data_IF_301316772796
#
_entry.id   IF_301316772796
#
_cell.length_a   1.000
_cell.length_b   1.000
_cell.length_c   1.000
_cell.angle_alpha   90.00
_cell.angle_beta   90.00
_cell.angle_gamma   90.00
#
_symmetry.space_group_name_H-M   'P 1'
#
loop_
_entity.id
_entity.type
_entity.pdbx_description
1 polymer ?
#
# COMPACT_ATOMS: atom_id res chain seq x y z
N UNK A 1 -3.09 40.93 36.07
CA UNK A 1 -1.32 40.33 36.00
C UNK A 1 -1.94 38.85 35.29
N UNK A 2 -1.88 38.71 34.09
CA UNK A 2 -2.18 36.75 33.74
C UNK A 2 -1.45 36.23 33.65
N UNK A 3 -1.63 35.10 34.35
CA UNK A 3 -0.63 33.88 34.08
C UNK A 3 -1.09 33.28 33.11
N UNK A 4 -0.99 33.29 31.56
CA UNK A 4 -1.50 32.73 30.41
C UNK A 4 -0.40 31.28 31.15
N UNK A 5 -0.45 30.26 31.90
CA UNK A 5 0.33 29.03 31.57
C UNK A 5 -0.75 28.22 30.05
N UNK A 6 1.09 28.25 29.39
CA UNK A 6 0.82 27.25 27.90
C UNK A 6 1.10 26.14 28.52
N UNK A 7 -0.32 25.40 28.31
CA UNK A 7 -0.44 24.14 28.15
C UNK A 7 0.31 23.38 27.07
N UNK A 8 1.32 22.90 27.22
CA UNK A 8 2.75 22.21 26.05
C UNK A 8 1.59 20.73 26.54
N UNK A 9 0.38 20.78 25.27
CA UNK A 9 -0.31 19.51 25.12
C UNK A 9 1.03 18.37 24.31
N UNK A 10 1.34 17.27 25.85
CA UNK A 10 2.56 15.85 25.58
C UNK A 10 1.60 15.59 24.24
N UNK A 11 2.15 15.80 22.87
CA UNK A 11 1.79 15.25 21.86
C UNK A 11 2.51 13.48 22.11
N UNK A 12 1.58 12.64 22.33
CA UNK A 12 1.81 11.05 22.26
C UNK A 12 2.27 10.85 21.12
N UNK A 13 3.64 10.99 20.59
CA UNK A 13 3.66 10.13 19.17
C UNK A 13 3.55 9.09 19.18
N UNK A 14 2.91 8.41 17.93
CA UNK A 14 2.49 7.45 17.81
C UNK A 14 2.38 6.72 16.47
N UNK A 15 2.87 5.56 15.71
CA UNK A 15 2.76 5.35 14.53
C UNK A 15 1.41 5.53 13.73
N UNK A 16 1.00 5.97 12.91
CA UNK A 16 -0.51 6.50 12.12
C UNK A 16 -0.88 7.32 12.69
N UNK A 17 -0.58 8.29 13.77
CA UNK A 17 -1.31 9.81 14.65
C UNK A 17 -0.98 10.90 13.39
N UNK A 18 -0.16 11.02 12.60
CA UNK A 18 -0.08 11.97 11.97
C UNK A 18 0.76 12.16 10.43
N UNK A 19 -0.53 12.01 9.30
CA UNK A 19 -0.41 12.29 8.35
C UNK A 19 0.49 13.19 7.53
N UNK A 20 0.43 14.18 8.42
CA UNK A 20 1.04 15.34 8.03
C UNK A 20 1.76 15.94 8.82
N UNK A 21 3.25 16.47 8.09
CA UNK A 21 4.30 16.38 8.64
C UNK A 21 5.48 17.80 8.38
N UNK A 22 5.74 18.71 8.92
CA UNK A 22 6.27 19.59 8.18
C UNK A 22 7.65 19.10 7.37
N UNK A 23 6.62 19.30 5.37
CA UNK A 23 7.08 19.20 4.56
C UNK A 23 6.87 17.82 3.81
N UNK A 24 6.39 17.30 4.48
CA UNK A 24 5.29 15.92 4.49
C UNK A 24 3.84 15.63 4.53
N UNK A 25 3.57 15.74 3.28
CA UNK A 25 1.80 15.16 3.12
C UNK A 25 1.64 13.89 3.31
N UNK A 26 0.66 13.22 4.15
CA UNK A 26 0.60 11.88 3.85
C UNK A 26 -0.26 11.75 2.46
N UNK A 27 -0.53 10.16 2.76
CA UNK A 27 -1.36 9.83 1.77
C UNK A 27 -2.61 10.10 1.94
N UNK A 28 -3.64 10.74 0.84
CA UNK A 28 -4.63 11.37 0.91
C UNK A 28 -5.65 10.19 1.48
N UNK A 29 -5.88 8.67 0.71
CA UNK A 29 -6.30 7.84 0.97
C UNK A 29 -6.04 6.89 2.59
N UNK A 30 -6.68 7.51 3.25
CA UNK A 30 -6.93 6.97 4.77
C UNK A 30 -7.10 5.30 4.84
N UNK A 31 -6.31 4.89 5.42
CA UNK A 31 -7.14 3.13 5.93
C UNK A 31 -7.29 1.86 4.37
N UNK A 32 -6.62 2.82 3.08
CA UNK A 32 -6.87 2.41 1.84
C UNK A 32 -5.31 1.85 1.34
N UNK A 33 -4.62 2.23 1.94
CA UNK A 33 -3.22 1.85 1.45
C UNK A 33 -2.65 0.24 2.55
N UNK A 34 -2.56 -0.79 1.91
CA UNK A 34 -1.85 -1.74 2.57
C UNK A 34 -0.79 -2.20 1.97
N UNK A 35 0.37 -2.66 2.67
CA UNK A 35 1.55 -3.27 2.08
C UNK A 35 1.48 -4.89 2.11
N UNK A 36 2.04 -5.53 0.95
CA UNK A 36 2.54 -6.99 0.72
C UNK A 36 4.06 -7.04 1.03
N UNK A 37 4.69 -8.53 0.72
CA UNK A 37 6.01 -8.26 0.79
C UNK A 37 5.87 -9.55 -0.19
N UNK A 38 7.13 -9.10 -1.52
CA UNK A 38 6.91 -9.95 -2.38
C UNK A 38 7.35 -11.14 -2.51
N UNK A 39 6.52 -12.63 -2.14
CA UNK A 39 7.23 -13.82 -2.14
C UNK A 39 7.24 -14.59 -3.78
N UNK A 40 8.50 -15.13 -4.05
CA UNK A 40 8.92 -16.11 -5.35
C UNK A 40 8.72 -17.67 -4.98
N UNK A 41 8.08 -18.00 -3.52
CA UNK A 41 8.06 -19.28 -3.59
C UNK A 41 6.94 -20.27 -3.82
N UNK A 42 6.18 -19.33 -4.73
CA UNK A 42 5.27 -20.50 -5.46
C UNK A 42 5.30 -20.37 -6.62
N UNK A 43 6.43 -19.25 -7.32
CA UNK A 43 6.96 -19.22 -8.80
C UNK A 43 7.30 -17.30 -9.09
N UNK A 44 7.70 -17.16 -10.38
CA UNK A 44 8.69 -16.05 -10.63
C UNK A 44 7.41 -14.96 -10.56
N UNK A 45 8.09 -13.99 -9.53
CA UNK A 45 7.55 -12.73 -9.85
C UNK A 45 7.97 -11.73 -10.88
N UNK A 46 6.96 -11.28 -11.08
CA UNK A 46 6.77 -10.53 -12.12
C UNK A 46 7.36 -9.28 -12.88
N UNK A 47 7.38 -8.61 -13.84
CA UNK A 47 8.05 -7.28 -13.96
C UNK A 47 8.94 -5.94 -13.22
N UNK A 48 9.87 -7.20 -12.92
CA UNK A 48 11.51 -7.00 -11.84
C UNK A 48 11.11 -6.71 -11.29
N UNK A 49 10.23 -7.02 -10.35
CA UNK A 49 9.74 -7.18 -8.19
C UNK A 49 10.92 -8.38 -7.94
N UNK A 50 11.31 -8.15 -7.35
CA UNK A 50 12.41 -8.84 -6.59
C UNK A 50 11.92 -9.89 -5.57
N UNK A 51 11.92 -10.57 -4.53
CA UNK A 51 11.61 -11.20 -3.21
C UNK A 51 12.15 -10.48 -2.28
N UNK A 52 11.07 -10.50 -1.43
CA UNK A 52 11.41 -9.41 0.05
C UNK A 52 10.76 -7.69 -0.84
N UNK A 53 10.86 -7.66 -1.50
CA UNK A 53 9.88 -6.38 -1.96
C UNK A 53 8.93 -5.97 -1.27
N UNK A 54 9.08 -4.36 -0.86
CA UNK A 54 7.40 -4.00 -0.38
C UNK A 54 6.84 -3.74 -1.57
N UNK A 55 5.21 -4.08 -1.28
CA UNK A 55 4.50 -3.45 -2.24
C UNK A 55 3.69 -2.43 -1.57
N UNK A 56 3.00 -1.60 -1.65
CA UNK A 56 2.47 -0.95 -1.64
C UNK A 56 0.86 -0.65 -2.49
N UNK A 57 -0.30 -0.77 -2.08
CA UNK A 57 -1.19 -1.14 -3.04
C UNK A 57 -2.52 -0.56 -2.41
N UNK A 58 -3.13 0.52 -3.40
CA UNK A 58 -4.25 1.41 -2.81
C UNK A 58 -5.55 0.76 -3.05
N UNK A 59 -6.05 0.14 -2.25
CA UNK A 59 -7.44 -0.62 -2.36
C UNK A 59 -8.66 -0.30 -2.91
N UNK A 60 -8.71 1.14 -2.82
CA UNK A 60 -9.75 1.65 -3.59
C UNK A 60 -9.50 2.80 -4.60
N UNK A 61 -8.21 2.57 -4.77
CA UNK A 61 -7.87 2.97 -6.33
C UNK A 61 -8.80 2.88 -7.44
N UNK A 62 -8.91 3.91 -8.68
CA UNK A 62 -8.72 3.36 -9.84
C UNK A 62 -8.04 2.95 -10.97
N UNK A 63 -8.29 2.31 -12.14
CA UNK A 63 -6.89 1.93 -12.47
C UNK A 63 -7.25 2.01 -13.94
N UNK A 64 -6.72 1.69 -15.14
CA UNK A 64 -6.56 1.49 -16.36
C UNK A 64 -5.66 0.65 -16.83
N UNK A 65 -6.11 -0.27 -18.04
CA UNK A 65 -5.72 -0.29 -18.89
C UNK A 65 -3.79 -0.64 -18.60
N UNK A 66 -2.92 -1.46 -18.48
CA UNK A 66 -1.42 -1.79 -18.08
C UNK A 66 -1.11 -1.03 -16.53
N UNK A 67 -2.00 -0.81 -16.20
CA UNK A 67 -1.51 -0.49 -14.41
C UNK A 67 -1.26 -2.14 -13.96
N UNK A 68 -0.17 -1.64 -12.60
CA UNK A 68 -0.02 -3.04 -12.16
C UNK A 68 -1.10 -2.79 -11.17
N UNK A 69 -1.74 -4.44 -10.96
CA UNK A 69 -2.74 -3.99 -9.83
C UNK A 69 -2.39 -5.86 -9.16
N UNK A 70 -3.18 -5.86 -7.79
CA UNK A 70 -2.82 -7.23 -7.14
C UNK A 70 -4.80 -7.74 -7.06
N UNK A 71 -4.51 -9.29 -7.40
CA UNK A 71 -6.35 -9.98 -7.33
C UNK A 71 -5.92 -10.93 -6.68
N UNK A 72 -7.29 -11.37 -6.07
CA UNK A 72 -6.66 -12.72 -5.23
C UNK A 72 -6.67 -13.91 -6.16
N UNK A 73 -6.40 -14.79 -6.02
CA UNK A 73 -5.54 -15.83 -6.76
C UNK A 73 -7.04 -17.12 -5.64
N UNK A 74 -7.40 -16.77 -6.36
CA UNK A 74 -8.43 -18.15 -5.82
C UNK A 74 -8.41 -19.70 -6.33
N UNK A 75 -7.17 -19.96 -6.86
CA UNK A 75 -6.69 -21.29 -7.17
C UNK A 75 -5.66 -21.77 -6.23
N UNK A 76 -5.34 -20.71 -5.64
CA UNK A 76 -4.52 -20.90 -4.60
C UNK A 76 -5.41 -21.26 -3.13
N UNK A 77 -4.85 -22.72 -2.66
CA UNK A 77 -5.51 -23.29 -1.30
C UNK A 77 -5.79 -22.29 -0.24
N UNK A 78 -4.04 -21.54 -0.10
CA UNK A 78 -4.63 -20.60 0.68
C UNK A 78 -4.84 -19.22 0.52
N UNK A 79 -5.44 -18.33 0.67
CA UNK A 79 -6.03 -16.99 0.93
C UNK A 79 -5.19 -16.12 -0.16
N UNK A 80 -4.68 -16.46 -1.28
CA UNK A 80 -3.12 -15.42 -2.20
C UNK A 80 -3.80 -14.46 -2.86
N UNK A 81 -2.59 -14.03 -3.15
CA UNK A 81 -3.13 -12.83 -3.93
C UNK A 81 -1.95 -12.80 -4.90
N UNK A 82 -2.41 -12.49 -6.04
CA UNK A 82 -1.30 -12.18 -7.55
C UNK A 82 -1.19 -11.23 -7.99
N UNK A 83 0.22 -10.39 -8.30
CA UNK A 83 0.55 -9.54 -9.45
C UNK A 83 0.09 -9.83 -10.57
N UNK A 84 -0.28 -8.72 -11.10
CA UNK A 84 -0.55 -8.80 -12.87
C UNK A 84 -1.21 -7.40 -13.48
N UNK A 85 -1.14 -6.95 -14.51
CA UNK A 85 -1.10 -6.03 -15.44
C UNK A 85 -2.68 -6.31 -15.89
N UNK A 86 -3.30 -5.25 -15.64
CA UNK A 86 -5.32 -4.52 -15.87
C UNK A 86 -5.38 -5.15 -17.17
N UNK A 87 -5.71 -5.94 -17.75
CA UNK A 87 -6.41 -5.88 -19.13
C UNK A 87 -7.66 -5.26 -19.59
N UNK A 88 -8.39 -5.38 -18.37
CA UNK A 88 -9.85 -4.95 -18.45
C UNK A 88 -9.71 -3.41 -17.53
N UNK A 89 -10.55 -2.69 -18.05
CA UNK A 89 -10.89 -1.00 -16.36
C UNK A 89 -11.62 -1.96 -15.63
N UNK A 90 -11.91 -2.96 -15.42
CA UNK A 90 -12.67 -3.75 -14.17
C UNK A 90 -12.30 -5.07 -14.62
N UNK A 91 -11.56 -5.80 -13.54
CA UNK A 91 -10.80 -7.12 -13.56
C UNK A 91 -11.64 -7.48 -12.19
N UNK A 92 -12.12 -8.92 -12.50
CA UNK A 92 -12.79 -10.04 -11.89
C UNK A 92 -11.73 -10.32 -10.21
N UNK A 93 -12.13 -9.97 -9.37
CA UNK A 93 -10.99 -9.97 -8.09
C UNK A 93 -10.15 -9.09 -7.52
N UNK A 94 -10.21 -7.91 -8.28
CA UNK A 94 -9.55 -6.79 -7.85
C UNK A 94 -9.34 -6.46 -6.33
N UNK A 95 -7.97 -6.73 -5.70
CA UNK A 95 -7.69 -6.38 -4.41
C UNK A 95 -7.38 -4.86 -3.95
N UNK A 96 -6.24 -4.53 -4.87
CA UNK A 96 -5.88 -2.93 -5.27
C UNK A 96 -5.05 -2.37 -6.32
N UNK A 97 -4.58 -1.02 -6.31
CA UNK A 97 -3.69 -1.24 -8.05
C UNK A 97 -2.51 -1.02 -6.70
N UNK A 98 -1.15 -1.43 -7.59
CA UNK A 98 0.00 -0.95 -7.10
C UNK A 98 0.64 0.34 -7.24
N UNK A 99 0.51 1.23 -6.34
CA UNK A 99 1.38 2.63 -6.79
C UNK A 99 2.80 2.96 -6.20
N UNK A 100 2.99 1.68 -5.38
CA UNK A 100 4.56 1.76 -5.11
C UNK A 100 5.38 0.39 -5.02
N UNK A 101 6.60 0.03 -5.46
CA UNK A 101 7.03 -1.12 -5.09
C UNK A 101 8.54 -0.38 -4.81
N UNK A 102 9.07 -0.68 -3.88
CA UNK A 102 10.24 -0.67 -2.91
C UNK A 102 11.14 -1.56 -2.10
N UNK A 103 12.54 -1.84 -2.90
CA UNK A 103 12.94 -2.90 -2.01
C UNK A 103 14.14 -2.16 -1.26
N UNK A 104 14.09 -3.00 0.20
CA UNK A 104 14.98 -3.00 1.21
C UNK A 104 16.02 -3.80 0.93
N UNK A 105 17.20 -3.12 1.05
CA UNK A 105 19.00 -3.65 0.74
C UNK A 105 19.17 -3.57 1.47
#
# INVERSE_FOLDING_TARGET
MAKEKDEIEENTYGPGRYEDLIGIKGYKAKGQVVTYIADDSEGILPYGIIKGSLIFIDTKAKYKKGDLIIIKDTRNKRDGVRITKAVFGKEKDFMGRIFLVTTIY
#
